data_IF_952555875864
#
_entry.id   IF_952555875864
#
_cell.length_a   1.000
_cell.length_b   1.000
_cell.length_c   1.000
_cell.angle_alpha   90.00
_cell.angle_beta   90.00
_cell.angle_gamma   90.00
#
_symmetry.space_group_name_H-M   'P 1'
#
loop_
_entity.id
_entity.type
_entity.pdbx_description
1 polymer ?
#
# COMPACT_ATOMS: atom_id res chain seq x y z
N UNK A 1 -19.46 14.79 -30.19
CA UNK A 1 -18.74 14.08 -29.69
C UNK A 1 -19.11 13.10 -27.92
N UNK A 2 -20.03 14.51 -27.55
CA UNK A 2 -20.95 13.78 -26.59
C UNK A 2 -22.22 12.68 -26.84
N UNK A 3 -22.27 12.93 -27.81
CA UNK A 3 -23.12 11.70 -28.25
C UNK A 3 -22.92 10.12 -28.45
N UNK A 4 -21.49 10.11 -28.65
CA UNK A 4 -21.14 8.86 -29.14
C UNK A 4 -20.29 8.14 -27.76
N UNK A 5 -20.40 9.53 -26.94
CA UNK A 5 -19.70 8.58 -25.48
C UNK A 5 -21.04 8.20 -24.31
N UNK A 6 -22.14 8.89 -24.51
CA UNK A 6 -23.70 8.61 -24.12
C UNK A 6 -23.87 7.30 -24.56
N UNK A 7 -24.11 6.79 -26.14
CA UNK A 7 -24.42 5.80 -26.25
C UNK A 7 -23.27 4.54 -25.45
N UNK A 8 -21.53 4.85 -25.41
CA UNK A 8 -20.63 3.83 -25.02
C UNK A 8 -21.27 3.60 -23.61
N UNK A 9 -21.64 4.75 -23.12
CA UNK A 9 -22.07 4.42 -21.48
C UNK A 9 -23.44 3.62 -21.29
N UNK A 10 -24.64 3.84 -22.31
CA UNK A 10 -25.96 2.66 -22.14
C UNK A 10 -25.19 1.82 -22.10
N UNK A 11 -24.51 1.02 -23.05
CA UNK A 11 -24.09 -0.07 -23.32
C UNK A 11 -23.53 -0.78 -22.34
N UNK A 12 -22.44 0.09 -21.89
CA UNK A 12 -21.69 -0.21 -20.53
C UNK A 12 -22.34 -0.56 -19.45
N UNK A 13 -23.55 -0.13 -19.26
CA UNK A 13 -24.44 0.08 -18.11
C UNK A 13 -25.72 -1.35 -18.27
N UNK A 14 -25.69 -1.44 -19.32
CA UNK A 14 -26.74 -2.55 -20.07
C UNK A 14 -25.75 -4.12 -20.07
N UNK A 15 -24.67 -3.89 -20.21
CA UNK A 15 -23.37 -5.13 -19.98
C UNK A 15 -23.07 -5.70 -18.58
N UNK A 16 -22.87 -4.50 -17.47
CA UNK A 16 -22.44 -4.97 -16.39
C UNK A 16 -23.87 -5.45 -15.67
N UNK A 17 -25.18 -5.66 -15.90
CA UNK A 17 -26.24 -7.21 -15.34
C UNK A 17 -25.70 -8.20 -15.90
N UNK A 18 -25.28 -8.57 -17.13
CA UNK A 18 -24.87 -9.79 -18.00
C UNK A 18 -23.63 -10.59 -17.77
N UNK A 19 -23.45 -10.81 -16.46
CA UNK A 19 -22.27 -11.82 -15.98
C UNK A 19 -22.30 -12.41 -14.70
N UNK A 20 -22.84 -13.86 -15.21
CA UNK A 20 -23.43 -15.19 -14.18
C UNK A 20 -22.94 -16.32 -14.90
N UNK A 21 -22.75 -16.79 -15.78
CA UNK A 21 -22.54 -18.01 -16.19
C UNK A 21 -21.12 -18.57 -17.48
N UNK A 22 -20.43 -17.64 -17.65
CA UNK A 22 -19.25 -17.70 -18.81
C UNK A 22 -18.04 -16.86 -18.55
N UNK A 23 -17.91 -16.34 -17.43
CA UNK A 23 -16.64 -15.40 -16.97
C UNK A 23 -14.78 -16.25 -17.54
N UNK A 24 -14.33 -15.44 -18.19
CA UNK A 24 -13.08 -16.51 -18.73
C UNK A 24 -11.76 -16.64 -16.66
N UNK A 25 -11.93 -17.31 -17.21
CA UNK A 25 -10.53 -18.16 -16.36
C UNK A 25 -9.59 -16.76 -16.13
N UNK A 26 -8.61 -17.31 -14.97
CA UNK A 26 -7.60 -15.99 -15.10
C UNK A 26 -6.32 -16.05 -16.10
N UNK A 27 -6.44 -17.69 -16.07
CA UNK A 27 -5.46 -17.78 -17.14
C UNK A 27 -5.99 -17.57 -18.88
N UNK A 28 -6.75 -17.52 -18.69
CA UNK A 28 -7.83 -17.01 -20.18
C UNK A 28 -7.82 -15.86 -20.65
N UNK A 29 -8.10 -15.08 -19.63
CA UNK A 29 -8.04 -13.44 -19.57
C UNK A 29 -6.77 -12.93 -19.54
N UNK A 30 -5.17 -13.80 -19.15
CA UNK A 30 -4.20 -13.26 -19.11
C UNK A 30 -3.87 -13.06 -20.35
N UNK A 31 -4.11 -14.28 -21.21
CA UNK A 31 -3.80 -14.59 -22.30
C UNK A 31 -4.36 -13.42 -23.71
N UNK A 32 -5.50 -13.42 -23.35
CA UNK A 32 -6.48 -12.23 -23.97
C UNK A 32 -5.29 -10.92 -24.02
N UNK A 33 -5.49 -10.32 -22.59
CA UNK A 33 -4.67 -9.24 -22.28
C UNK A 33 -3.19 -9.32 -22.82
N UNK A 34 -2.71 -10.38 -23.45
CA UNK A 34 -1.13 -10.35 -23.37
C UNK A 34 -1.08 -10.21 -25.28
N UNK A 35 -2.43 -10.62 -25.83
CA UNK A 35 -2.90 -10.60 -27.18
C UNK A 35 -2.75 -8.89 -27.32
N UNK A 36 -3.32 -7.81 -26.68
CA UNK A 36 -3.51 -6.29 -26.64
C UNK A 36 -2.21 -5.99 -26.78
N UNK A 37 -2.42 -4.95 -27.91
CA UNK A 37 -0.95 -4.54 -28.13
C UNK A 37 -1.29 -2.51 -28.18
N UNK A 38 -0.10 -2.42 -27.78
CA UNK A 38 -0.28 -0.25 -28.25
C UNK A 38 -0.86 -0.03 -29.28
N UNK A 39 -1.27 1.19 -29.17
CA UNK A 39 -2.58 1.49 -30.42
C UNK A 39 -3.28 1.21 -31.15
N UNK A 40 -3.91 -0.50 -30.29
CA UNK A 40 -5.58 -0.69 -30.58
C UNK A 40 -6.21 -0.40 -30.00
N UNK A 41 -7.39 0.26 -30.99
CA UNK A 41 -8.69 0.84 -30.48
C UNK A 41 -9.40 0.06 -29.39
N UNK A 42 -10.78 0.92 -28.88
CA UNK A 42 -11.74 0.11 -27.76
C UNK A 42 -11.93 -1.16 -28.30
N UNK A 43 -12.72 -0.70 -29.74
CA UNK A 43 -13.47 -2.03 -30.42
C UNK A 43 -12.57 -3.20 -30.72
N UNK A 44 -10.82 -3.18 -31.26
CA UNK A 44 -9.91 -4.46 -31.11
C UNK A 44 -10.36 -5.02 -29.89
N UNK A 45 -9.81 -4.03 -28.85
CA UNK A 45 -9.70 -4.65 -27.18
C UNK A 45 -11.08 -5.56 -26.93
N UNK A 46 -11.89 -4.90 -27.02
CA UNK A 46 -13.67 -5.51 -26.80
C UNK A 46 -13.53 -7.16 -27.42
N UNK A 47 -13.14 -7.00 -29.19
CA UNK A 47 -13.28 -7.95 -29.63
C UNK A 47 -11.95 -8.91 -29.25
N UNK A 48 -10.87 -8.71 -28.41
CA UNK A 48 -9.91 -9.59 -28.28
C UNK A 48 -10.17 -9.81 -26.89
N UNK A 49 -10.50 -9.24 -25.96
CA UNK A 49 -10.58 -9.61 -24.60
C UNK A 49 -12.04 -10.09 -23.80
N UNK A 50 -13.18 -9.69 -25.02
CA UNK A 50 -14.96 -10.05 -24.68
C UNK A 50 -15.06 -9.08 -23.38
N UNK A 51 -16.20 -8.79 -23.39
CA UNK A 51 -17.02 -7.97 -22.46
C UNK A 51 -16.32 -7.89 -20.92
N UNK A 52 -17.10 -7.71 -19.46
CA UNK A 52 -17.21 -7.37 -18.55
C UNK A 52 -15.65 -6.76 -17.76
N UNK A 53 -15.50 -5.30 -18.38
CA UNK A 53 -15.49 -4.69 -18.13
C UNK A 53 -15.82 -3.80 -17.51
N UNK A 54 -14.68 -2.72 -16.79
CA UNK A 54 -15.08 -1.54 -16.51
C UNK A 54 -14.65 0.17 -16.63
N UNK A 55 -14.99 0.92 -16.88
CA UNK A 55 -14.00 2.10 -17.74
C UNK A 55 -13.88 3.07 -16.41
N UNK A 56 -13.00 3.50 -16.21
CA UNK A 56 -12.53 4.66 -15.47
C UNK A 56 -11.94 5.74 -15.96
N UNK A 57 -12.52 6.66 -15.99
CA UNK A 57 -11.64 8.45 -16.14
C UNK A 57 -11.34 8.74 -15.27
N UNK A 58 -10.53 9.86 -15.56
CA UNK A 58 -9.72 11.25 -15.47
C UNK A 58 -10.62 11.33 -13.78
N UNK A 59 -9.72 11.54 -12.67
CA UNK A 59 -10.27 12.04 -11.45
C UNK A 59 -11.02 10.44 -10.38
N UNK A 60 -11.22 9.50 -11.55
CA UNK A 60 -12.07 8.50 -10.79
C UNK A 60 -10.73 8.15 -9.98
N UNK A 61 -11.74 6.55 -8.66
CA UNK A 61 -10.36 5.95 -8.43
C UNK A 61 -10.18 4.99 -9.02
N UNK A 62 -8.47 5.09 -9.23
CA UNK A 62 -8.00 4.03 -10.19
C UNK A 62 -8.17 4.04 -11.78
N UNK A 63 -8.58 5.71 -12.12
CA UNK A 63 -8.56 6.36 -13.28
C UNK A 63 -7.33 7.06 -14.03
N UNK A 64 -6.89 7.27 -14.71
CA UNK A 64 -5.51 7.53 -15.33
C UNK A 64 -5.74 8.84 -15.06
N UNK A 65 -4.39 10.00 -15.61
CA UNK A 65 -4.75 11.17 -15.40
C UNK A 65 -5.11 11.40 -16.51
N UNK A 66 -4.69 10.98 -17.57
CA UNK A 66 -5.10 11.55 -19.21
C UNK A 66 -5.96 10.24 -19.83
N UNK A 67 -6.82 10.53 -20.52
CA UNK A 67 -7.44 9.21 -21.29
C UNK A 67 -8.83 8.62 -20.11
N UNK A 68 -8.40 7.06 -20.01
CA UNK A 68 -9.68 6.25 -19.51
C UNK A 68 -8.58 4.61 -19.31
N UNK A 69 -8.93 3.89 -17.97
CA UNK A 69 -8.53 2.68 -17.83
C UNK A 69 -10.02 2.03 -18.21
N UNK A 70 -9.75 0.67 -18.87
CA UNK A 70 -10.66 -0.10 -18.95
C UNK A 70 -9.86 -1.52 -17.79
N UNK A 71 -10.41 -1.85 -17.04
CA UNK A 71 -10.38 -2.99 -15.79
C UNK A 71 -11.55 -4.25 -15.94
N UNK A 72 -10.60 -5.38 -15.96
CA UNK A 72 -10.88 -6.48 -15.46
C UNK A 72 -10.58 -7.04 -14.02
N UNK A 73 -12.43 -7.84 -14.17
CA UNK A 73 -12.31 -8.60 -12.71
C UNK A 73 -12.70 -7.15 -11.72
N UNK A 74 -13.61 -6.43 -12.15
CA UNK A 74 -13.88 -5.63 -11.21
C UNK A 74 -15.40 -5.45 -10.82
N UNK A 75 -15.75 -5.62 -9.66
CA UNK A 75 -17.27 -5.01 -9.51
C UNK A 75 -18.51 -3.87 -9.51
N UNK A 76 -17.02 -2.84 -10.03
CA UNK A 76 -18.04 -1.48 -10.59
C UNK A 76 -16.54 -0.58 -10.23
N UNK A 77 -17.13 0.63 -10.88
CA UNK A 77 -15.90 1.90 -10.97
C UNK A 77 -14.74 1.96 -9.85
N UNK A 78 -15.44 1.65 -8.43
CA UNK A 78 -14.96 2.00 -6.87
C UNK A 78 -13.76 0.96 -6.81
N UNK A 79 -14.17 -0.16 -7.70
CA UNK A 79 -13.50 -1.48 -6.86
C UNK A 79 -11.99 -1.71 -7.53
N UNK A 80 -11.17 -2.54 -7.08
CA UNK A 80 -9.79 -2.62 -7.51
C UNK A 80 -9.97 -4.00 -8.87
N UNK A 81 -9.21 -3.78 -10.23
CA UNK A 81 -9.69 -4.67 -11.25
C UNK A 81 -8.66 -5.84 -10.13
N UNK A 82 -9.08 -7.12 -11.12
CA UNK A 82 -8.77 -8.08 -10.13
C UNK A 82 -7.84 -9.28 -11.66
N UNK A 83 -8.08 -9.14 -12.72
CA UNK A 83 -7.80 -9.41 -13.58
C UNK A 83 -6.79 -9.02 -14.53
N UNK A 84 -6.67 -7.44 -15.16
CA UNK A 84 -5.86 -6.52 -15.86
C UNK A 84 -6.67 -5.37 -16.26
N UNK A 85 -5.50 -4.42 -16.79
CA UNK A 85 -5.72 -3.41 -16.97
C UNK A 85 -5.39 -2.64 -18.24
N UNK A 86 -5.84 -1.97 -18.93
CA UNK A 86 -5.96 -1.15 -20.56
C UNK A 86 -6.04 0.48 -20.40
N UNK A 87 -5.04 0.88 -20.31
CA UNK A 87 -5.23 2.68 -20.51
C UNK A 87 -5.12 2.94 -21.72
N UNK A 88 -5.90 3.95 -22.23
CA UNK A 88 -6.03 4.62 -23.51
C UNK A 88 -6.03 6.25 -23.19
N UNK A 89 -5.60 6.44 -24.21
CA UNK A 89 -5.18 8.08 -24.72
C UNK A 89 -5.27 8.39 -25.98
N UNK A 90 -5.83 9.34 -26.44
CA UNK A 90 -6.43 9.46 -27.53
C UNK A 90 -6.89 8.43 -28.04
N UNK A 91 -7.82 7.91 -27.41
CA UNK A 91 -8.73 6.31 -27.59
C UNK A 91 -7.74 5.35 -28.25
N UNK A 92 -6.54 5.25 -27.69
CA UNK A 92 -5.51 4.02 -28.47
C UNK A 92 -5.35 3.59 -27.50
N UNK A 93 -4.71 2.18 -27.06
CA UNK A 93 -4.20 1.89 -26.16
C UNK A 93 -2.31 1.99 -25.98
N UNK A 94 -2.39 2.41 -24.91
CA UNK A 94 -0.97 2.67 -24.29
C UNK A 94 0.03 1.85 -23.79
N UNK A 95 -0.64 1.36 -22.37
CA UNK A 95 -0.29 -0.01 -21.77
C UNK A 95 -1.26 -0.79 -21.48
N UNK A 96 -0.83 -2.28 -21.15
CA UNK A 96 -1.64 -2.89 -20.62
C UNK A 96 -0.90 -3.71 -19.53
N UNK A 97 -1.57 -3.83 -18.56
CA UNK A 97 -1.36 -4.76 -17.50
C UNK A 97 -1.94 -6.21 -17.28
N UNK A 98 -1.42 -6.78 -16.33
CA UNK A 98 -2.13 -8.43 -16.32
C UNK A 98 -1.97 -9.50 -17.34
N UNK A 99 -1.52 -9.40 -18.24
CA UNK A 99 -1.08 -10.01 -19.48
C UNK A 99 -0.10 -11.02 -18.90
N UNK A 100 1.07 -10.48 -18.78
CA UNK A 100 2.07 -11.28 -17.86
C UNK A 100 2.49 -11.82 -16.72
N UNK A 101 3.45 -12.38 -16.49
CA UNK A 101 3.39 -12.82 -15.15
C UNK A 101 3.02 -14.26 -14.69
N UNK A 102 2.84 -14.93 -13.60
CA UNK A 102 2.52 -16.14 -13.00
C UNK A 102 1.08 -15.70 -12.13
N UNK A 103 -0.06 -16.48 -13.08
CA UNK A 103 -1.42 -15.80 -12.81
C UNK A 103 -1.27 -16.48 -11.44
N UNK A 104 -2.10 -15.82 -10.30
CA UNK A 104 -2.64 -16.83 -9.00
C UNK A 104 -3.30 -18.05 -9.22
N UNK A 105 -3.18 -19.12 -9.29
CA UNK A 105 -3.86 -20.07 -9.27
C UNK A 105 -5.47 -20.33 -8.49
N UNK A 106 -6.55 -20.51 -8.97
CA UNK A 106 -8.15 -20.36 -8.20
C UNK A 106 -7.93 -21.11 -6.90
N UNK A 107 -7.39 -22.35 -6.85
CA UNK A 107 -7.48 -22.83 -5.30
C UNK A 107 -6.71 -22.41 -4.44
N UNK A 108 -5.78 -21.54 -4.60
CA UNK A 108 -4.98 -20.45 -3.73
C UNK A 108 -5.66 -19.59 -2.84
N UNK A 109 -6.13 -19.14 -3.77
CA UNK A 109 -7.27 -17.87 -3.21
C UNK A 109 -8.69 -17.76 -4.29
N UNK A 110 -9.65 -17.89 -4.13
CA UNK A 110 -10.71 -17.77 -4.86
C UNK A 110 -10.86 -16.02 -5.18
N UNK A 111 -11.54 -16.40 -6.47
CA UNK A 111 -11.99 -14.66 -6.58
C UNK A 111 -12.37 -13.94 -5.88
N UNK A 112 -13.85 -14.07 -5.34
CA UNK A 112 -14.46 -13.12 -4.23
C UNK A 112 -13.48 -12.56 -2.84
N UNK A 113 -12.43 -13.11 -2.70
CA UNK A 113 -11.43 -13.35 -1.36
C UNK A 113 -10.15 -12.19 -1.98
N UNK A 114 -9.66 -12.61 -3.36
CA UNK A 114 -9.15 -12.07 -4.06
C UNK A 114 -9.09 -10.91 -4.33
N UNK A 115 -10.61 -10.51 -5.08
CA UNK A 115 -11.35 -9.02 -4.83
C UNK A 115 -11.39 -8.13 -3.43
N UNK A 116 -11.35 -8.82 -2.19
CA UNK A 116 -11.43 -8.01 -1.46
C UNK A 116 -9.86 -8.01 -0.85
N UNK A 117 -9.34 -8.53 -0.61
CA UNK A 117 -7.58 -8.66 -0.53
C UNK A 117 -7.07 -7.34 -1.41
N UNK A 118 -7.42 -7.51 -2.57
CA UNK A 118 -6.60 -5.98 -3.64
C UNK A 118 -7.41 -4.75 -3.22
N UNK A 119 -8.53 -4.99 -3.06
CA UNK A 119 -9.20 -3.80 -2.11
C UNK A 119 -9.14 -3.16 -1.66
N UNK A 120 -8.31 -3.68 -0.74
CA UNK A 120 -7.32 -3.41 0.89
C UNK A 120 -6.40 -2.47 0.23
N UNK A 121 -5.50 -3.19 -0.50
CA UNK A 121 -3.96 -3.28 -0.69
C UNK A 121 -4.28 -2.09 -1.38
N UNK A 122 -4.94 -1.87 -2.38
CA UNK A 122 -5.40 -0.40 -3.67
C UNK A 122 -5.80 0.79 -2.45
N UNK A 123 -6.51 0.50 -1.35
CA UNK A 123 -6.93 1.64 -0.40
C UNK A 123 -5.76 3.21 -0.77
N UNK A 124 -6.36 3.76 -1.00
CA UNK A 124 -5.26 5.48 -1.00
C UNK A 124 -5.97 6.46 0.26
N UNK A 125 -4.78 7.20 1.11
CA UNK A 125 -5.06 7.58 1.73
C UNK A 125 -5.65 9.39 0.70
N UNK A 126 -6.47 9.63 0.80
CA UNK A 126 -7.67 10.84 0.73
C UNK A 126 -6.63 11.98 0.03
N UNK A 127 -5.61 12.40 0.55
CA UNK A 127 -4.49 13.34 0.47
C UNK A 127 -2.95 12.56 0.07
N UNK A 128 -2.39 12.78 -1.65
CA UNK A 128 -1.36 12.16 -2.06
C UNK A 128 -0.41 12.89 -0.85
N UNK A 129 -0.55 14.20 -0.38
CA UNK A 129 0.08 15.14 -0.24
C UNK A 129 0.26 14.90 1.72
N UNK A 130 -1.03 14.61 2.27
CA UNK A 130 -0.86 14.29 3.35
C UNK A 130 -0.64 12.50 3.63
N UNK A 131 0.19 12.32 3.39
CA UNK A 131 1.16 11.09 3.32
C UNK A 131 1.01 10.67 4.95
N UNK A 132 0.69 10.78 5.95
CA UNK A 132 1.14 10.95 7.47
C UNK A 132 -0.06 10.54 8.24
N UNK A 133 -1.51 10.43 7.86
CA UNK A 133 -1.87 10.74 8.83
C UNK A 133 -2.91 9.37 8.86
N UNK A 134 -3.02 8.74 7.13
CA UNK A 134 -4.15 7.35 7.92
C UNK A 134 -3.24 6.19 6.84
N UNK A 135 -1.87 6.59 6.47
CA UNK A 135 -0.75 5.77 5.93
C UNK A 135 -0.54 4.30 6.60
N UNK A 136 -0.52 4.53 8.03
CA UNK A 136 -0.16 3.53 9.46
C UNK A 136 -0.92 2.76 9.51
N UNK A 137 -2.67 3.36 9.92
CA UNK A 137 -3.41 2.17 9.93
C UNK A 137 -3.91 1.43 8.44
N UNK A 138 -3.71 1.79 7.38
CA UNK A 138 -3.98 1.08 6.45
C UNK A 138 -3.10 0.30 6.05
N UNK A 139 -1.63 0.44 6.36
CA UNK A 139 -0.56 -0.69 6.45
C UNK A 139 -0.96 -1.74 7.59
N UNK A 140 -1.28 -1.30 8.76
CA UNK A 140 -1.95 -2.77 9.47
C UNK A 140 -3.14 -3.11 8.98
N UNK A 141 -3.96 -2.48 7.93
CA UNK A 141 -5.21 -3.42 7.79
C UNK A 141 -4.54 -4.37 6.56
N UNK A 142 -3.50 -3.76 5.98
CA UNK A 142 -3.53 -4.98 5.50
C UNK A 142 -2.77 -6.00 5.49
N UNK A 143 -1.68 -5.97 6.24
CA UNK A 143 -0.45 -7.09 6.79
C UNK A 143 -1.69 -7.82 7.99
N UNK A 144 -2.89 -7.31 8.75
CA UNK A 144 -3.85 -8.06 9.13
C UNK A 144 -4.76 -8.84 8.27
N UNK A 145 -4.66 -8.58 6.83
CA UNK A 145 -5.83 -9.03 5.86
C UNK A 145 -5.07 -10.43 5.50
N UNK A 146 -3.59 -10.28 5.03
CA UNK A 146 -2.91 -10.87 4.37
C UNK A 146 -2.54 -11.62 5.39
N UNK A 147 -1.92 -11.78 6.75
CA UNK A 147 -1.51 -12.68 7.71
C UNK A 147 -2.01 -14.07 7.66
N UNK A 148 -3.52 -13.91 8.24
CA UNK A 148 -4.20 -15.02 8.26
C UNK A 148 -4.15 -16.17 7.42
N UNK A 149 -3.71 -16.03 6.06
CA UNK A 149 -3.45 -16.55 4.46
C UNK A 149 -2.95 -17.36 4.85
N UNK A 150 -1.81 -17.43 5.80
CA UNK A 150 -0.57 -17.89 5.72
C UNK A 150 0.53 -17.80 4.44
N UNK A 151 1.68 -17.60 4.78
CA UNK A 151 2.73 -17.24 3.60
C UNK A 151 2.89 -17.33 2.22
N UNK A 152 2.43 -18.90 1.65
CA UNK A 152 1.85 -19.23 0.23
C UNK A 152 0.95 -18.27 -0.51
N UNK A 153 -0.27 -18.52 0.48
CA UNK A 153 -1.07 -17.39 -0.36
C UNK A 153 -1.10 -16.18 0.01
N UNK A 154 -0.88 -15.37 0.98
CA UNK A 154 0.06 -14.13 1.03
C UNK A 154 0.46 -13.38 -0.38
N UNK A 155 1.81 -14.17 -0.20
CA UNK A 155 2.79 -14.11 -1.37
C UNK A 155 2.32 -14.14 -2.50
N UNK A 156 1.12 -15.09 -2.63
CA UNK A 156 0.24 -15.14 -4.10
C UNK A 156 -0.45 -13.71 -4.04
N UNK A 157 -1.16 -13.51 -3.26
CA UNK A 157 -1.81 -12.45 -3.33
C UNK A 157 -1.04 -10.86 -3.74
N UNK A 158 -0.10 -10.63 -3.12
CA UNK A 158 0.70 -9.69 -3.17
C UNK A 158 1.43 -9.82 -4.54
N UNK A 159 2.19 -10.97 -4.80
CA UNK A 159 2.44 -10.86 -6.52
C UNK A 159 1.57 -10.62 -7.69
N UNK A 160 -0.15 -10.90 -7.51
CA UNK A 160 -0.74 -11.24 -8.07
C UNK A 160 -1.23 -9.34 -8.27
N UNK A 161 -1.40 -8.54 -6.80
CA UNK A 161 -1.64 -7.51 -6.76
C UNK A 161 -0.35 -6.52 -7.85
N UNK A 162 0.93 -6.81 -7.65
CA UNK A 162 2.02 -6.54 -8.41
C UNK A 162 1.87 -6.65 -10.15
N UNK A 163 1.14 -7.30 -10.38
CA UNK A 163 1.07 -7.88 -11.54
C UNK A 163 -0.18 -7.32 -12.59
N UNK A 164 -0.94 -6.97 -11.64
CA UNK A 164 -2.19 -6.65 -12.20
C UNK A 164 -2.37 -4.72 -12.24
N UNK A 165 -1.53 -4.30 -11.55
CA UNK A 165 -0.93 -3.21 -11.29
C UNK A 165 -0.09 -2.26 -12.17
N UNK A 166 1.38 -2.65 -12.70
CA UNK A 166 1.68 -2.82 -13.68
C UNK A 166 3.30 -1.88 -13.22
N UNK A 167 4.06 -1.59 -14.44
CA UNK A 167 5.00 -0.09 -14.28
C UNK A 167 4.97 0.40 -13.62
N UNK A 168 5.14 1.49 -12.48
CA UNK A 168 4.36 2.96 -12.20
C UNK A 168 3.79 3.27 -11.12
N UNK A 169 3.55 2.07 -10.04
CA UNK A 169 3.01 2.11 -9.05
C UNK A 169 2.47 2.88 -8.19
N UNK A 170 1.78 4.49 -8.20
CA UNK A 170 1.22 5.37 -7.73
C UNK A 170 0.05 4.28 -7.05
N UNK A 171 -0.90 3.34 -7.43
CA UNK A 171 -1.65 2.65 -6.80
C UNK A 171 -1.42 1.60 -5.62
N UNK A 172 -0.44 1.31 -5.34
CA UNK A 172 0.65 0.18 -4.59
C UNK A 172 2.26 0.42 -3.79
N UNK A 173 1.95 1.84 -4.02
CA UNK A 173 3.51 2.37 -3.75
C UNK A 173 3.92 2.23 -2.61
N UNK A 174 2.81 1.47 -1.41
CA UNK A 174 3.16 0.86 -0.14
C UNK A 174 3.46 -0.80 -0.20
N UNK A 175 3.21 -1.56 -0.87
CA UNK A 175 3.16 -2.97 -1.04
C UNK A 175 4.70 -3.67 -0.45
N UNK A 176 6.07 -2.74 -0.33
CA UNK A 176 7.17 -2.58 -0.07
C UNK A 176 7.20 -3.29 1.50
N UNK A 177 6.23 -1.93 2.06
CA UNK A 177 5.81 -2.04 3.03
C UNK A 177 5.01 -2.76 3.79
N UNK A 178 4.34 -3.87 2.99
CA UNK A 178 3.60 -4.41 3.71
C UNK A 178 4.27 -5.58 3.83
N UNK A 179 5.45 -6.46 2.66
CA UNK A 179 6.11 -6.89 2.70
C UNK A 179 7.07 -6.98 3.66
N UNK A 180 7.63 -6.13 4.19
CA UNK A 180 8.36 -5.91 5.26
C UNK A 180 7.79 -6.30 6.36
N UNK A 181 6.76 -5.41 6.75
CA UNK A 181 5.46 -5.83 8.23
C UNK A 181 5.23 -7.17 8.00
N UNK A 182 4.69 -7.67 7.12
CA UNK A 182 4.36 -8.99 7.17
C UNK A 182 5.00 -10.65 7.23
N UNK A 183 6.34 -10.05 7.06
CA UNK A 183 7.45 -11.25 7.53
C UNK A 183 8.38 -10.81 8.25
N UNK A 184 9.17 -11.80 9.25
CA UNK A 184 10.27 -11.53 10.30
C UNK A 184 11.50 -11.81 8.79
N UNK A 185 12.48 -10.82 8.76
CA UNK A 185 13.17 -11.08 7.87
C UNK A 185 14.35 -11.69 8.77
N UNK A 186 15.14 -12.75 8.31
CA UNK A 186 16.48 -13.24 9.37
C UNK A 186 17.58 -11.84 9.07
N UNK A 187 17.79 -11.50 7.88
CA UNK A 187 18.63 -10.20 7.74
C UNK A 187 17.91 -9.33 6.64
N UNK A 188 18.02 -8.14 6.71
CA UNK A 188 17.91 -7.24 5.46
C UNK A 188 17.84 -7.43 4.35
N UNK A 189 16.68 -7.27 3.75
CA UNK A 189 15.99 -7.38 2.20
C UNK A 189 17.00 -6.52 1.70
N UNK A 190 17.67 -7.07 0.15
CA UNK A 190 18.32 -6.35 -0.27
C UNK A 190 17.58 -5.27 -1.54
N UNK A 191 18.81 -4.72 -1.93
CA UNK A 191 18.11 -3.80 -3.06
C UNK A 191 16.98 -2.79 -2.48
N UNK A 192 17.23 -1.71 -1.77
CA UNK A 192 17.00 -0.27 -1.04
C UNK A 192 17.11 0.50 -2.19
N UNK A 193 16.48 1.33 -3.04
CA UNK A 193 16.71 2.28 -3.94
C UNK A 193 16.82 3.70 -3.71
N UNK A 194 16.70 3.94 -1.80
CA UNK A 194 17.16 5.44 -1.56
C UNK A 194 18.17 5.75 -1.25
N UNK A 195 18.86 6.76 -0.97
CA UNK A 195 20.39 7.27 -0.78
C UNK A 195 19.86 7.60 1.25
N UNK A 196 19.00 6.80 1.54
CA UNK A 196 19.25 6.48 3.44
C UNK A 196 20.50 5.82 3.45
N UNK A 197 21.40 6.25 4.30
CA UNK A 197 22.32 5.27 5.00
C UNK A 197 21.87 3.92 5.53
N UNK A 198 22.38 3.08 5.52
CA UNK A 198 22.12 1.53 5.85
C UNK A 198 22.50 1.32 7.70
N UNK A 199 21.92 1.03 8.59
CA UNK A 199 22.44 0.99 9.68
C UNK A 199 23.92 -0.02 9.83
N UNK A 200 24.32 0.61 10.86
CA UNK A 200 25.69 0.19 10.85
C UNK A 200 25.55 -1.21 11.55
N UNK A 201 24.52 -1.59 12.23
CA UNK A 201 24.23 -3.10 12.53
C UNK A 201 22.90 -3.72 11.78
N UNK A 202 23.04 -3.99 10.36
CA UNK A 202 21.36 -4.93 10.14
C UNK A 202 20.81 -6.05 10.48
N UNK A 203 20.88 -6.28 11.96
CA UNK A 203 20.62 -7.45 12.75
C UNK A 203 19.70 -6.56 13.64
N UNK A 204 19.89 -5.25 14.17
CA UNK A 204 18.95 -4.45 14.69
C UNK A 204 17.69 -3.76 13.75
N UNK A 205 18.02 -3.81 13.07
CA UNK A 205 16.72 -3.30 11.71
C UNK A 205 16.78 -4.27 10.90
N UNK A 206 16.02 -5.61 10.96
CA UNK A 206 16.01 -6.16 9.59
C UNK A 206 14.61 -5.82 8.85
N UNK A 207 14.09 -5.15 9.10
CA UNK A 207 12.84 -4.40 8.91
C UNK A 207 13.49 -3.27 7.71
N UNK A 208 14.18 -2.78 7.84
CA UNK A 208 15.09 -1.41 7.51
C UNK A 208 13.99 -0.52 5.99
N UNK A 209 13.55 0.41 5.70
CA UNK A 209 13.56 1.86 6.70
C UNK A 209 12.67 1.70 7.68
N UNK A 210 12.32 0.38 8.23
CA UNK A 210 10.85 0.91 9.30
C UNK A 210 11.92 -0.08 10.45
N UNK A 211 11.53 0.72 11.46
CA UNK A 211 11.77 -0.16 13.21
C UNK A 211 10.55 -0.48 13.66
N UNK A 212 10.42 -1.62 13.92
CA UNK A 212 9.25 -2.10 14.83
C UNK A 212 9.80 -1.91 16.34
N UNK A 213 9.11 -1.63 17.18
CA UNK A 213 9.38 -0.65 18.12
C UNK A 213 8.26 -1.31 19.33
N UNK A 214 8.08 -2.68 19.67
CA UNK A 214 7.12 -3.22 21.14
C UNK A 214 5.95 -3.53 20.08
N UNK A 215 6.17 -3.71 18.92
CA UNK A 215 4.69 -3.92 17.62
C UNK A 215 4.14 -2.19 17.04
N UNK A 216 4.89 -1.42 17.12
CA UNK A 216 4.62 -0.44 16.61
C UNK A 216 5.90 0.13 15.89
N UNK A 217 5.29 -0.28 14.37
CA UNK A 217 6.03 0.03 13.41
C UNK A 217 6.27 1.67 12.48
N UNK A 218 7.48 1.92 12.93
CA UNK A 218 8.04 3.48 12.18
C UNK A 218 8.83 3.66 11.35
N UNK A 219 7.97 4.62 10.42
CA UNK A 219 9.03 4.58 9.08
C UNK A 219 10.22 5.67 9.41
N UNK A 220 11.74 5.75 8.83
CA UNK A 220 12.22 6.36 8.56
C UNK A 220 12.32 7.22 8.10
N UNK A 221 11.56 7.35 6.88
CA UNK A 221 11.61 8.24 5.38
C UNK A 221 10.17 8.71 5.67
N UNK A 222 10.19 10.05 4.57
CA UNK A 222 8.88 10.11 3.71
C UNK A 222 8.76 8.91 2.93
N UNK A 223 7.18 8.68 2.25
CA UNK A 223 7.16 7.69 1.13
C UNK A 223 7.98 8.24 0.06
N UNK A 224 8.60 7.79 -0.80
CA UNK A 224 9.26 8.11 -2.03
C UNK A 224 7.83 8.65 -2.60
N UNK A 225 8.49 9.42 -3.01
CA UNK A 225 7.62 10.15 -4.60
C UNK A 225 8.02 9.04 -5.42
N UNK A 226 8.90 7.81 -5.87
CA UNK A 226 9.36 7.53 -6.87
C UNK A 226 8.89 6.61 -7.22
N UNK A 227 8.15 6.38 -8.69
CA UNK A 227 7.41 5.66 -9.89
C UNK A 227 8.14 4.24 -9.45
N UNK A 228 9.28 4.08 -9.04
CA UNK A 228 10.44 2.77 -9.36
C UNK A 228 9.84 1.81 -8.12
N UNK A 229 8.66 2.04 -7.21
CA UNK A 229 9.00 1.09 -6.26
C UNK A 229 8.39 -0.39 -6.76
N UNK A 230 7.65 -0.30 -7.85
CA UNK A 230 7.37 -1.60 -8.71
C UNK A 230 8.32 -3.04 -8.77
N UNK A 231 9.38 -2.42 -9.64
CA UNK A 231 10.62 -3.85 -9.46
C UNK A 231 10.85 -3.78 -8.95
N UNK A 232 10.87 -2.94 -7.73
CA UNK A 232 11.31 -3.82 -6.07
C UNK A 232 10.38 -4.69 -5.42
N UNK A 233 9.25 -4.43 -5.44
CA UNK A 233 8.35 -5.40 -5.00
C UNK A 233 8.22 -6.61 -5.75
N UNK A 234 8.59 -7.41 -6.94
CA UNK A 234 8.65 -8.72 -7.04
C UNK A 234 9.78 -8.90 -6.42
N UNK A 235 11.31 -8.44 -6.99
CA UNK A 235 12.73 -9.18 -6.28
C UNK A 235 12.27 -9.55 -4.62
N UNK A 236 11.59 -8.34 -4.01
CA UNK A 236 11.93 -8.09 -2.42
C UNK A 236 10.66 -9.56 -2.34
N UNK A 237 9.40 -9.62 -2.90
CA UNK A 237 8.19 -10.51 -2.53
C UNK A 237 9.14 -12.05 -3.13
N UNK A 238 10.00 -12.33 -3.90
CA UNK A 238 10.81 -13.58 -4.51
C UNK A 238 11.96 -13.92 -3.09
N UNK A 239 12.09 -12.63 -2.42
CA UNK A 239 13.29 -13.04 -1.40
C UNK A 239 12.31 -13.21 -0.23
N UNK A 240 11.07 -12.54 0.40
CA UNK A 240 10.49 -12.90 1.15
C UNK A 240 9.72 -14.42 1.27
N UNK A 241 9.53 -14.77 0.37
CA UNK A 241 9.13 -15.74 -0.57
C UNK A 241 9.73 -17.21 0.22
N UNK A 242 11.23 -16.89 -0.23
CA UNK A 242 12.29 -18.27 0.24
C UNK A 242 12.76 -17.47 1.93
N UNK A 243 13.31 -16.28 2.24
CA UNK A 243 13.68 -16.14 3.73
C UNK A 243 13.28 -15.29 4.79
N UNK A 244 12.05 -14.71 4.28
CA UNK A 244 11.00 -14.24 5.73
C UNK A 244 10.04 -15.52 5.27
N UNK A 245 10.43 -15.20 7.57
CA UNK A 245 9.50 -16.53 8.36
C UNK A 245 7.76 -15.33 8.35
N UNK A 246 6.74 -15.62 8.10
CA UNK A 246 5.53 -14.72 8.22
C UNK A 246 5.68 -14.60 9.87
N UNK A 247 5.08 -13.28 9.97
CA UNK A 247 4.69 -13.04 11.31
C UNK A 247 3.67 -14.20 11.73
N UNK A 248 4.05 -14.19 13.38
CA UNK A 248 3.54 -15.55 13.63
C UNK A 248 1.95 -15.03 14.27
N UNK A 249 1.59 -13.43 14.70
CA UNK A 249 0.39 -13.16 14.84
C UNK A 249 -0.13 -11.84 13.82
N UNK A 250 -1.22 -11.65 13.63
CA UNK A 250 -1.69 -9.61 13.21
C UNK A 250 -0.68 -8.96 14.08
N UNK A 251 -0.52 -8.21 13.36
CA UNK A 251 0.17 -6.72 14.21
C UNK A 251 -1.00 -5.97 14.98
N UNK A 252 -0.33 -5.81 16.26
CA UNK A 252 -1.71 -4.99 16.91
C UNK A 252 -0.55 -4.46 18.06
N UNK A 253 -1.32 -3.48 18.31
CA UNK A 253 -0.74 -2.37 18.95
C UNK A 253 -0.18 -2.16 20.29
N UNK A 254 0.34 -1.87 21.00
CA UNK A 254 0.74 -1.46 22.65
C UNK A 254 -0.45 -0.67 23.23
N UNK A 255 -1.00 -1.19 24.29
CA UNK A 255 -2.24 -0.42 24.57
C UNK A 255 -1.63 0.86 24.80
N UNK A 256 -0.66 1.19 24.92
CA UNK A 256 -0.16 2.96 24.92
C UNK A 256 0.95 2.72 24.14
N UNK A 257 1.19 3.30 22.49
CA UNK A 257 1.93 3.34 21.66
C UNK A 257 3.04 4.79 21.79
N UNK A 258 2.34 5.60 22.82
CA UNK A 258 3.53 6.58 22.62
C UNK A 258 4.45 6.44 24.07
N UNK A 259 3.86 5.47 25.28
CA UNK A 259 4.84 5.23 26.27
C UNK A 259 5.85 4.40 25.80
N UNK A 260 5.69 3.46 25.21
CA UNK A 260 6.71 2.23 23.99
C UNK A 260 7.61 3.19 23.60
N UNK A 261 7.16 4.29 22.43
CA UNK A 261 8.07 5.26 21.44
C UNK A 261 9.24 5.74 22.36
N UNK A 262 8.64 6.51 23.11
CA UNK A 262 8.91 7.40 24.61
C UNK A 262 10.50 6.55 25.05
N UNK A 263 10.09 5.31 25.83
CA UNK A 263 11.15 4.28 26.32
C UNK A 263 12.08 4.07 25.06
N UNK A 264 11.47 3.69 23.83
CA UNK A 264 12.52 3.43 22.45
C UNK A 264 13.64 4.21 22.35
N UNK A 265 13.24 5.72 22.34
CA UNK A 265 14.24 6.63 21.87
C UNK A 265 15.84 6.53 22.80
N UNK A 266 16.34 6.01 23.78
CA UNK A 266 17.06 5.40 24.18
C UNK A 266 17.40 4.10 23.85
N UNK A 267 17.31 3.48 22.75
CA UNK A 267 17.37 2.28 22.48
C UNK A 267 18.61 2.51 21.36
N UNK A 268 19.07 1.35 20.58
CA UNK A 268 20.10 1.38 19.69
C UNK A 268 19.60 1.16 18.39
N UNK A 269 18.65 0.60 18.49
CA UNK A 269 17.18 0.74 17.04
C UNK A 269 16.66 2.34 16.49
N UNK A 270 17.03 3.16 17.79
CA UNK A 270 16.66 4.69 17.14
C UNK A 270 17.55 5.08 16.52
N UNK A 271 17.52 5.95 15.53
CA UNK A 271 18.33 6.52 14.53
C UNK A 271 18.99 7.38 15.35
N UNK A 272 20.43 7.26 15.65
CA UNK A 272 21.48 8.11 16.46
C UNK A 272 21.97 9.27 15.46
N UNK A 273 22.63 10.14 15.82
CA UNK A 273 23.20 11.09 15.01
C UNK A 273 24.24 10.58 14.41
N UNK A 274 24.51 9.38 14.95
CA UNK A 274 26.16 8.32 14.38
C UNK A 274 25.74 8.06 12.67
N UNK A 275 24.37 7.79 12.91
CA UNK A 275 23.45 6.69 11.52
C UNK A 275 23.44 8.13 10.51
N UNK A 276 23.41 9.14 10.57
CA UNK A 276 22.75 10.13 10.22
C UNK A 276 24.38 10.98 9.74
N UNK A 277 25.76 10.63 10.28
CA UNK A 277 26.51 11.33 9.84
C UNK A 277 27.20 11.10 8.85
N UNK A 278 27.08 9.93 7.77
CA UNK A 278 27.22 9.51 6.34
C UNK A 278 27.12 10.78 5.60
N UNK A 279 25.97 12.08 5.41
CA UNK A 279 26.11 13.04 5.19
C UNK A 279 25.99 13.99 6.41
N UNK A 280 26.97 15.04 6.58
CA UNK A 280 27.52 15.82 7.86
C UNK A 280 26.06 17.05 7.24
N UNK A 281 25.87 17.44 6.36
CA UNK A 281 25.15 18.42 5.66
C UNK A 281 23.48 18.20 5.95
N UNK A 282 22.82 17.07 6.23
CA UNK A 282 21.82 16.87 6.26
C UNK A 282 21.21 15.95 7.90
N UNK A 283 22.05 15.97 8.25
CA UNK A 283 21.72 15.23 9.34
C UNK A 283 20.67 15.61 10.42
N UNK A 284 20.94 16.86 10.49
CA UNK A 284 19.82 17.74 11.74
C UNK A 284 18.43 17.24 10.77
N UNK A 285 18.80 17.90 9.35
CA UNK A 285 17.32 17.68 8.52
C UNK A 285 16.41 16.48 8.53
N UNK A 286 17.50 15.27 8.14
CA UNK A 286 16.92 14.11 9.15
C UNK A 286 16.31 13.80 9.68
N UNK A 287 16.99 13.76 11.26
CA UNK A 287 16.47 13.82 12.33
C UNK A 287 15.28 14.45 12.47
N UNK A 288 15.01 15.88 12.37
CA UNK A 288 13.75 16.63 12.28
C UNK A 288 12.64 15.95 11.55
N UNK A 289 12.76 15.59 10.40
CA UNK A 289 11.88 14.76 9.36
C UNK A 289 11.69 13.07 10.14
N UNK A 290 12.62 12.77 10.81
CA UNK A 290 11.96 11.78 11.56
C UNK A 290 11.40 11.94 12.84
N UNK A 291 11.71 12.48 13.71
CA UNK A 291 11.07 12.75 14.62
C UNK A 291 9.43 13.78 14.69
N UNK A 292 9.36 14.33 13.42
CA UNK A 292 8.11 14.80 12.89
C UNK A 292 7.24 13.61 12.49
N UNK A 293 7.62 12.52 11.68
CA UNK A 293 7.30 11.64 11.15
C UNK A 293 6.64 10.62 12.58
N UNK A 294 7.63 10.52 13.81
CA UNK A 294 6.95 10.03 14.23
C UNK A 294 5.76 10.52 14.98
N UNK A 295 5.67 11.79 15.35
CA UNK A 295 4.37 12.22 16.07
C UNK A 295 3.35 12.22 14.99
N UNK A 296 3.68 12.19 13.80
CA UNK A 296 2.47 12.37 12.60
C UNK A 296 2.16 10.60 12.46
N UNK A 297 2.56 9.67 12.62
CA UNK A 297 2.37 8.50 12.49
C UNK A 297 1.97 8.53 14.37
N UNK A 298 1.76 8.49 15.00
CA UNK A 298 1.12 8.18 16.45
C UNK A 298 -0.42 8.98 16.47
N UNK A 299 -0.31 9.97 15.95
CA UNK A 299 -1.22 11.02 15.44
C UNK A 299 -2.68 10.32 14.60
N UNK A 300 -1.76 9.73 13.40
CA UNK A 300 -2.99 8.98 12.91
C UNK A 300 -3.42 7.99 12.86
N UNK A 301 -2.83 7.57 14.21
CA UNK A 301 -3.04 6.35 15.47
C UNK A 301 -4.77 6.32 15.96
N UNK A 302 -4.97 7.85 16.54
CA UNK A 302 -5.68 8.03 17.43
C UNK A 302 -6.93 8.93 16.93
N UNK A 303 -8.00 8.79 16.49
CA UNK A 303 -9.01 9.44 16.36
C UNK A 303 -9.61 10.69 17.72
N UNK A 304 -9.51 12.05 16.99
CA UNK A 304 -9.84 13.46 17.75
C UNK A 304 -8.76 13.96 18.50
N UNK A 305 -7.35 12.98 18.62
CA UNK A 305 -6.37 13.97 19.55
C UNK A 305 -5.61 14.39 18.12
N UNK A 306 -5.65 15.67 18.33
CA UNK A 306 -5.27 17.53 17.86
C UNK A 306 -3.65 17.47 18.19
N UNK A 307 -2.56 17.51 17.34
CA UNK A 307 -1.86 18.37 18.00
C UNK A 307 -0.84 19.17 16.86
N UNK A 308 -0.67 20.09 16.94
CA UNK A 308 0.13 21.42 15.83
C UNK A 308 1.58 20.72 15.39
N UNK A 309 2.02 19.53 14.72
CA UNK A 309 2.98 19.20 14.60
C UNK A 309 4.15 19.96 14.25
N UNK A 310 5.11 20.28 14.97
CA UNK A 310 6.09 21.33 14.22
C UNK A 310 6.78 21.02 13.04
N UNK A 311 7.42 21.84 12.08
CA UNK A 311 8.02 21.59 10.95
C UNK A 311 9.49 20.72 11.02
N UNK A 312 9.99 21.13 12.10
CA UNK A 312 11.42 20.92 12.16
C UNK A 312 11.45 20.97 14.14
N UNK A 313 10.74 19.71 14.20
CA UNK A 313 11.13 19.77 15.88
C UNK A 313 12.41 19.21 16.56
N UNK A 314 12.89 20.32 17.32
CA UNK A 314 14.12 19.90 18.28
C UNK A 314 13.68 18.57 18.74
N UNK A 315 15.39 18.01 19.51
CA UNK A 315 15.04 16.64 20.24
C UNK A 315 13.57 16.94 21.54
N UNK A 316 14.04 18.26 22.50
CA UNK A 316 13.41 18.73 23.23
C UNK A 316 11.42 18.62 23.10
N UNK A 317 10.96 19.53 21.61
CA UNK A 317 10.01 20.06 21.14
C UNK A 317 9.50 18.48 20.76
N UNK A 318 10.26 17.59 20.33
CA UNK A 318 9.38 16.29 20.00
C UNK A 318 9.30 15.81 21.13
N UNK A 319 10.21 15.49 22.30
CA UNK A 319 9.93 14.70 23.63
C UNK A 319 8.60 15.47 24.28
N UNK A 320 8.83 16.38 24.08
CA UNK A 320 7.55 17.68 24.58
C UNK A 320 5.93 17.03 24.16
N UNK A 321 5.93 17.14 22.46
CA UNK A 321 4.76 16.87 21.98
C UNK A 321 4.24 15.05 22.47
N UNK A 322 5.17 14.16 21.91
CA UNK A 322 4.82 13.08 22.37
C UNK A 322 3.95 12.86 23.96
N UNK A 323 5.02 13.12 24.52
CA UNK A 323 4.58 13.42 25.92
C UNK A 323 3.08 13.89 26.00
N UNK A 324 3.06 15.21 25.98
CA UNK A 324 1.63 15.50 25.33
C UNK A 324 0.50 14.87 24.95
N UNK A 325 0.87 13.76 23.59
CA UNK A 325 -0.02 13.24 23.00
C UNK A 325 -0.18 11.62 24.14
N UNK A 326 0.56 11.70 24.78
CA UNK A 326 0.56 10.34 25.92
C UNK A 326 -0.21 11.01 26.84
N UNK A 327 -0.20 11.43 26.96
CA UNK A 327 -1.05 12.34 28.18
C UNK A 327 -2.53 12.78 28.21
N UNK A 328 -2.79 13.28 26.63
CA UNK A 328 -4.27 13.11 25.99
C UNK A 328 -4.73 11.78 25.63
N UNK A 329 -4.03 10.99 25.22
CA UNK A 329 -4.50 9.20 24.91
C UNK A 329 -4.67 9.00 26.60
N UNK A 330 -3.99 9.03 27.69
CA UNK A 330 -4.35 8.52 28.92
C UNK A 330 -5.90 8.96 29.45
N UNK A 331 -6.30 10.44 28.89
CA UNK A 331 -7.14 10.92 29.44
C UNK A 331 -8.20 11.20 28.80
N UNK A 332 -8.20 10.23 28.04
CA UNK A 332 -8.84 9.88 26.73
C UNK A 332 -9.86 8.37 26.71
N UNK A 333 -10.58 8.54 26.32
CA UNK A 333 -11.84 7.18 26.27
C UNK A 333 -11.28 6.35 25.06
N UNK A 334 -10.10 6.56 24.52
CA UNK A 334 -9.71 5.36 23.26
C UNK A 334 -9.71 3.99 23.26
N UNK A 335 -9.80 3.33 22.48
CA UNK A 335 -9.94 1.90 22.63
C UNK A 335 -9.32 1.46 21.16
N UNK A 336 -8.75 0.37 21.08
CA UNK A 336 -8.19 -0.10 19.99
C UNK A 336 -9.81 -0.63 19.15
N UNK A 337 -9.70 -0.15 17.92
CA UNK A 337 -10.51 -0.88 17.12
C UNK A 337 -9.88 -1.75 15.80
N UNK A 338 -9.57 -2.73 16.08
CA UNK A 338 -9.23 -3.82 15.16
C UNK A 338 -9.76 -3.72 13.93
N UNK A 339 -10.89 -3.52 13.45
CA UNK A 339 -11.45 -3.44 11.80
C UNK A 339 -10.80 -1.83 11.07
N UNK A 340 -10.65 -0.72 11.88
CA UNK A 340 -10.13 0.53 11.60
C UNK A 340 -8.54 0.49 12.15
N UNK A 341 -7.86 -0.49 12.71
CA UNK A 341 -6.48 0.01 13.04
C UNK A 341 -6.16 0.96 13.37
N UNK A 342 -7.45 1.20 14.52
CA UNK A 342 -6.76 2.87 15.11
C UNK A 342 -7.56 2.90 16.31
N UNK A 343 -7.14 3.52 17.10
CA UNK A 343 -7.67 3.85 18.47
C UNK A 343 -8.76 5.15 18.50
N UNK A 344 -10.02 4.60 18.79
CA UNK A 344 -11.28 5.39 18.56
C UNK A 344 -12.14 5.77 19.75
N UNK A 345 -13.04 6.62 19.77
CA UNK A 345 -13.65 6.92 21.15
C UNK A 345 -14.46 5.73 21.41
N UNK A 346 -14.78 5.26 23.16
CA UNK A 346 -15.83 3.96 23.40
C UNK A 346 -16.99 3.95 22.79
N UNK A 347 -17.67 5.37 22.50
CA UNK A 347 -18.70 5.41 22.34
C UNK A 347 -18.74 6.13 20.78
N UNK A 348 -17.95 5.73 19.57
CA UNK A 348 -18.34 6.12 18.37
C UNK A 348 -18.76 4.55 17.62
N UNK A 349 -19.07 4.02 18.21
CA UNK A 349 -19.27 2.81 17.75
C UNK A 349 -21.06 2.45 17.65
#
# INVERSE_FOLDING_TARGET
MLAAVHVLITIALAQSVALADGSATREEMARRLNAVQTGMSLDEVLSTCGPGFTIRYPGQRFGPEKGFVVGYGSEGPTSFPTLGRICFVDQKVTWVVGGSGTVIEERLVAEPQLRRLLSVLAERPPDIFAIDVDWWPRMLRCVNSLQPLGKLRAVAVLREAIRVSGVGLSDFDSLQFVLRLLFEPRRHAPNWPWDLPEPDDSSLLPHYPIAIIRGVPITFSGMPTSPSGSILGLSEAGFFEREGELIATPLKLPMNPFHEILAASDTPIWPSEKWWAVQPQHAEDVLFRFRRRVIQQLLSLCEGIEYPVPMYPTHDEWVTAVRFLETEFNASDLVWDPGLCKYVRRHSK
#
